data_IF_234799606405
#
_entry.id   IF_234799606405
#
_cell.length_a   1.000
_cell.length_b   1.000
_cell.length_c   1.000
_cell.angle_alpha   90.00
_cell.angle_beta   90.00
_cell.angle_gamma   90.00
#
_symmetry.space_group_name_H-M   'P 1'
#
loop_
_entity.id
_entity.type
_entity.pdbx_description
1 polymer ?
#
# COMPACT_ATOMS: atom_id res chain seq x y z
N UNK A 1 15.84 -13.71 9.35
CA UNK A 1 15.03 -12.35 10.00
C UNK A 1 13.62 -13.28 10.84
N UNK A 2 13.63 -13.43 11.82
CA UNK A 2 12.11 -13.85 12.44
C UNK A 2 11.27 -13.00 12.40
N UNK A 3 9.80 -13.49 12.72
CA UNK A 3 9.08 -12.47 12.37
C UNK A 3 8.54 -10.90 13.22
N UNK A 4 8.94 -11.47 14.24
CA UNK A 4 9.40 -10.26 15.53
C UNK A 4 10.61 -9.20 14.91
N UNK A 5 11.47 -9.73 14.69
CA UNK A 5 12.36 -9.00 13.76
C UNK A 5 12.24 -8.22 12.63
N UNK A 6 10.75 -8.67 11.71
CA UNK A 6 10.15 -8.56 10.66
C UNK A 6 9.48 -7.12 10.77
N UNK A 7 8.76 -7.57 11.55
CA UNK A 7 7.50 -6.62 12.31
C UNK A 7 7.97 -5.44 12.19
N UNK A 8 9.98 -5.11 13.10
CA UNK A 8 10.55 -3.64 12.87
C UNK A 8 10.58 -2.97 11.80
N UNK A 9 10.27 -3.50 10.57
CA UNK A 9 10.65 -2.86 9.24
C UNK A 9 8.97 -1.87 9.13
N UNK A 10 7.96 -1.76 9.75
CA UNK A 10 7.02 -1.66 9.71
C UNK A 10 7.50 -0.07 9.77
N UNK A 11 6.59 1.05 9.57
CA UNK A 11 6.34 2.80 9.53
C UNK A 11 5.67 2.59 11.38
N UNK A 12 5.87 3.42 11.98
CA UNK A 12 5.71 3.67 13.27
C UNK A 12 4.88 5.21 13.84
N UNK A 13 4.51 5.26 14.40
CA UNK A 13 3.74 6.70 15.43
C UNK A 13 5.01 7.52 14.97
N UNK A 14 6.06 7.12 15.50
CA UNK A 14 7.43 8.32 15.28
C UNK A 14 7.43 8.65 14.14
N UNK A 15 7.42 8.41 13.16
CA UNK A 15 7.67 8.64 11.95
C UNK A 15 6.22 9.52 11.14
N UNK A 16 5.21 9.45 12.03
CA UNK A 16 4.32 9.91 11.11
C UNK A 16 4.18 11.55 11.62
N UNK A 17 3.64 12.80 10.99
CA UNK A 17 3.40 13.69 12.06
C UNK A 17 2.06 13.88 13.33
N UNK A 18 2.02 15.11 14.12
CA UNK A 18 1.40 14.79 15.35
C UNK A 18 0.48 14.07 15.15
N UNK A 19 -0.16 13.39 16.00
CA UNK A 19 -1.41 12.55 16.65
C UNK A 19 -2.31 11.24 15.83
N UNK A 20 -1.17 10.50 14.88
CA UNK A 20 -1.68 9.38 14.71
C UNK A 20 -1.26 7.92 15.92
N UNK A 21 -2.24 7.62 15.65
CA UNK A 21 -2.46 5.94 16.82
C UNK A 21 -2.37 4.86 15.37
N UNK A 22 -2.17 4.05 16.31
CA UNK A 22 -1.72 2.43 15.57
C UNK A 22 -3.25 1.66 15.47
N UNK A 23 -3.41 0.83 14.92
CA UNK A 23 -5.02 0.75 14.24
C UNK A 23 -4.46 -1.23 14.26
N UNK A 24 -5.18 -1.79 14.66
CA UNK A 24 -5.04 -3.24 14.21
C UNK A 24 -5.57 -3.24 13.05
N UNK A 25 -4.71 -3.93 11.74
CA UNK A 25 -5.51 -3.67 10.48
C UNK A 25 -6.50 -4.49 10.46
N UNK A 26 -7.78 -3.83 10.14
CA UNK A 26 -9.02 -4.51 10.01
C UNK A 26 -9.59 -5.18 9.00
N UNK A 27 -10.05 -6.36 8.86
CA UNK A 27 -10.45 -7.17 7.57
C UNK A 27 -11.91 -6.46 7.08
N UNK A 28 -11.90 -4.96 8.53
CA UNK A 28 -13.58 -4.56 7.87
C UNK A 28 -13.48 -3.75 6.42
N UNK A 29 -11.84 -3.66 5.92
CA UNK A 29 -11.19 -3.17 4.85
C UNK A 29 -10.98 -3.79 3.51
N UNK A 30 -11.25 -5.11 3.23
CA UNK A 30 -11.30 -5.88 2.42
C UNK A 30 -11.93 -5.16 1.20
N UNK A 31 -11.86 -4.79 0.32
CA UNK A 31 -12.60 -4.61 -1.08
C UNK A 31 -12.94 -5.51 -1.70
N UNK A 32 -14.04 -5.96 -2.19
CA UNK A 32 -14.53 -6.44 -3.45
C UNK A 32 -14.73 -5.39 -4.74
N UNK A 33 -14.28 -6.60 -5.55
CA UNK A 33 -14.50 -5.03 -7.00
C UNK A 33 -15.57 -5.80 -7.42
N UNK A 34 -16.63 -4.07 -8.00
CA UNK A 34 -18.03 -4.47 -8.23
C UNK A 34 -18.14 -4.05 -9.92
N UNK A 35 -17.11 -3.33 -10.18
CA UNK A 35 -17.68 -2.70 -11.60
C UNK A 35 -16.26 -1.78 -12.44
N UNK A 36 -16.64 -1.69 -13.67
CA UNK A 36 -15.11 -0.69 -14.31
C UNK A 36 -14.34 -1.26 -15.13
N UNK A 37 -12.60 -0.50 -15.14
CA UNK A 37 -12.14 -1.43 -16.00
C UNK A 37 -11.36 -2.95 -15.12
N UNK A 38 -11.55 -4.14 -16.34
CA UNK A 38 -11.15 -5.19 -15.32
C UNK A 38 -10.00 -5.42 -14.83
N UNK A 39 -8.58 -4.60 -14.84
CA UNK A 39 -8.12 -4.34 -14.38
C UNK A 39 -8.08 -4.06 -12.50
N UNK A 40 -8.82 -3.53 -12.58
CA UNK A 40 -9.44 -2.86 -11.15
C UNK A 40 -9.70 -4.21 -10.42
N UNK A 41 -10.31 -5.58 -10.52
CA UNK A 41 -10.25 -6.65 -9.83
C UNK A 41 -8.75 -7.44 -9.78
N UNK A 42 -7.68 -6.98 -10.71
CA UNK A 42 -6.35 -7.36 -10.19
C UNK A 42 -5.71 -6.36 -9.39
N UNK A 43 -6.03 -5.16 -9.16
CA UNK A 43 -5.84 -3.88 -8.24
C UNK A 43 -5.99 -4.36 -6.74
N UNK A 44 -7.57 -4.55 -6.54
CA UNK A 44 -8.45 -5.75 -5.76
C UNK A 44 -7.70 -6.84 -4.98
N UNK A 45 -7.59 -7.78 -5.86
CA UNK A 45 -7.02 -9.56 -5.37
C UNK A 45 -5.79 -8.71 -4.66
N UNK A 46 -4.79 -8.24 -5.90
CA UNK A 46 -2.89 -8.08 -5.27
C UNK A 46 -3.28 -7.27 -3.92
N UNK A 47 -4.26 -6.13 -3.85
CA UNK A 47 -4.15 -5.25 -1.98
C UNK A 47 -4.62 -6.12 -1.68
N UNK A 48 -5.70 -6.93 -1.33
CA UNK A 48 -5.96 -7.73 -0.42
C UNK A 48 -5.16 -8.75 0.04
N UNK A 49 -4.35 -9.42 -0.85
CA UNK A 49 -3.73 -10.20 -1.18
C UNK A 49 -2.36 -10.01 0.05
N UNK A 50 -1.48 -8.51 -0.27
CA UNK A 50 -1.02 -7.82 0.31
C UNK A 50 -1.26 -7.68 1.77
N UNK A 51 -2.00 -6.95 2.08
CA UNK A 51 -2.83 -6.60 3.42
C UNK A 51 -3.17 -8.07 4.42
N UNK A 52 -2.91 -8.90 3.69
CA UNK A 52 -3.27 -10.52 4.35
C UNK A 52 -2.02 -11.60 4.66
N UNK A 53 -1.05 -10.88 3.57
CA UNK A 53 0.19 -12.08 3.58
C UNK A 53 -0.02 -13.21 2.86
N UNK A 54 -1.55 -13.30 2.41
CA UNK A 54 -2.17 -14.96 1.61
C UNK A 54 -0.91 -15.11 0.52
N UNK A 55 -0.36 -14.39 -0.25
CA UNK A 55 0.74 -14.87 -1.07
C UNK A 55 1.20 -16.40 -0.84
N UNK A 56 1.29 -17.32 -1.71
CA UNK A 56 1.76 -18.82 -1.51
C UNK A 56 3.91 -18.96 -1.27
N UNK A 57 4.16 -17.71 -2.17
CA UNK A 57 5.60 -17.43 -1.63
C UNK A 57 5.47 -16.54 -0.74
N UNK A 58 5.11 -15.95 0.06
CA UNK A 58 5.33 -15.04 1.03
C UNK A 58 6.09 -15.67 2.47
N UNK A 59 7.53 -15.22 2.77
CA UNK A 59 8.32 -15.89 3.45
C UNK A 59 7.83 -15.13 4.97
N UNK A 60 8.34 -13.77 5.06
CA UNK A 60 7.55 -12.98 5.79
C UNK A 60 6.58 -12.01 4.95
N UNK A 61 5.56 -11.18 6.72
CA UNK A 61 4.86 -10.67 5.87
C UNK A 61 4.68 -9.79 7.62
N UNK A 62 4.21 -8.61 7.32
CA UNK A 62 3.96 -7.24 8.29
C UNK A 62 2.96 -6.28 7.74
N UNK A 63 1.87 -5.67 8.37
CA UNK A 63 1.45 -5.24 8.09
C UNK A 63 0.89 -3.71 9.49
N UNK A 64 0.35 -2.39 9.15
CA UNK A 64 0.38 -1.66 9.98
C UNK A 64 -0.95 -0.60 9.34
N UNK A 65 -1.49 0.02 10.41
CA UNK A 65 -2.96 1.04 10.26
C UNK A 65 -2.68 1.82 11.36
N UNK A 66 -2.35 3.17 10.44
CA UNK A 66 -2.46 4.47 11.86
C UNK A 66 -3.60 5.25 10.97
N UNK A 67 -4.29 6.17 12.20
CA UNK A 67 -5.25 6.81 11.93
C UNK A 67 -5.37 8.14 12.74
N UNK A 68 -5.52 9.30 12.40
CA UNK A 68 -5.93 10.59 13.26
C UNK A 68 -7.27 11.04 13.43
N UNK A 69 -7.26 11.96 14.62
CA UNK A 69 -8.22 12.39 14.96
C UNK A 69 -9.16 13.15 13.69
N UNK A 70 -8.01 13.80 12.55
CA UNK A 70 -8.66 14.49 11.69
C UNK A 70 -9.35 13.17 10.58
N UNK A 71 -8.77 12.32 10.36
CA UNK A 71 -9.75 11.33 9.50
C UNK A 71 -8.39 11.22 8.58
N UNK A 72 -6.85 11.20 8.89
CA UNK A 72 -6.11 10.98 7.91
C UNK A 72 -6.13 9.56 8.16
N UNK A 73 -5.41 8.70 7.07
CA UNK A 73 -4.95 7.58 7.54
C UNK A 73 -3.66 6.66 6.78
N UNK A 74 -2.72 5.91 7.26
CA UNK A 74 -1.57 5.78 6.71
C UNK A 74 -1.47 3.93 6.84
N UNK A 75 -1.79 3.03 5.80
CA UNK A 75 -1.33 1.62 6.08
C UNK A 75 -0.48 1.88 5.04
N UNK A 76 0.34 0.93 6.19
CA UNK A 76 1.70 0.00 5.83
C UNK A 76 2.27 -1.39 5.47
N UNK A 77 2.52 -1.96 4.50
CA UNK A 77 2.50 -3.23 4.49
C UNK A 77 4.08 -3.66 4.01
N UNK A 78 4.70 -4.39 4.65
CA UNK A 78 5.77 -4.99 3.81
C UNK A 78 5.53 -6.53 3.62
N UNK A 79 6.18 -7.11 3.01
CA UNK A 79 6.28 -8.61 2.42
C UNK A 79 7.55 -9.23 1.93
N UNK A 80 8.44 -10.18 2.52
CA UNK A 80 9.51 -10.45 1.98
C UNK A 80 8.98 -12.11 0.83
N UNK A 81 9.15 -11.97 -0.13
CA UNK A 81 8.93 -13.01 -1.20
C UNK A 81 9.72 -14.17 -1.60
N UNK A 82 10.31 -15.37 -1.98
CA UNK A 82 10.73 -16.18 -2.19
C UNK A 82 10.72 -16.53 -4.07
N UNK A 83 11.72 -16.67 -4.41
CA UNK A 83 12.25 -17.26 -5.73
C UNK A 83 12.26 -15.68 -6.66
N UNK A 84 12.35 -14.88 -6.17
CA UNK A 84 12.09 -13.97 -7.08
C UNK A 84 10.44 -13.30 -7.51
N UNK A 85 9.77 -13.96 -6.93
CA UNK A 85 8.20 -13.51 -6.55
C UNK A 85 7.98 -12.35 -6.46
N UNK A 86 8.63 -11.42 -6.04
CA UNK A 86 8.79 -10.03 -5.03
C UNK A 86 8.50 -9.05 -6.56
N UNK A 87 9.23 -9.04 -7.57
CA UNK A 87 9.75 -8.33 -9.02
C UNK A 87 8.33 -9.11 -9.94
N UNK A 88 7.75 -10.11 -9.55
CA UNK A 88 6.58 -10.33 -10.20
C UNK A 88 5.10 -9.82 -9.62
N UNK A 89 5.01 -9.75 -8.84
CA UNK A 89 4.09 -9.27 -7.43
C UNK A 89 4.02 -7.43 -8.10
N UNK A 90 5.42 -6.84 -8.08
CA UNK A 90 5.46 -5.87 -8.37
C UNK A 90 4.87 -5.21 -9.41
N UNK A 91 5.28 -6.30 -10.45
CA UNK A 91 4.77 -5.66 -12.02
C UNK A 91 3.30 -6.41 -12.41
N UNK A 92 3.00 -7.22 -11.77
CA UNK A 92 1.83 -7.55 -11.41
C UNK A 92 0.76 -6.31 -11.23
N UNK A 93 1.23 -5.96 -10.15
CA UNK A 93 0.89 -4.40 -9.52
C UNK A 93 0.62 -3.32 -10.12
N UNK A 94 1.94 -2.99 -11.04
CA UNK A 94 1.89 -1.95 -11.87
C UNK A 94 1.71 -2.37 -12.79
N UNK A 95 1.54 -3.07 -13.81
CA UNK A 95 0.43 -3.30 -14.87
C UNK A 95 -0.70 -3.17 -14.68
N UNK A 96 -1.35 -3.60 -13.46
CA UNK A 96 -2.79 -3.14 -12.98
C UNK A 96 -2.89 -2.38 -12.63
N UNK A 97 -2.43 -1.58 -12.22
CA UNK A 97 -2.48 0.07 -11.75
C UNK A 97 -2.26 0.87 -13.27
N UNK A 98 -1.49 0.66 -14.15
CA UNK A 98 -1.33 1.17 -15.34
C UNK A 98 -2.04 1.35 -16.38
N UNK A 99 -3.11 0.05 -15.99
CA UNK A 99 -4.37 -0.19 -17.12
C UNK A 99 -5.16 0.34 -16.74
N UNK A 100 -5.72 0.45 -15.09
CA UNK A 100 -6.47 1.12 -14.62
C UNK A 100 -7.03 2.48 -14.66
N UNK A 101 -7.87 2.95 -15.46
CA UNK A 101 -8.38 4.73 -14.79
C UNK A 101 -9.15 4.68 -13.92
N UNK A 102 -10.17 3.85 -13.47
CA UNK A 102 -11.45 3.91 -12.72
C UNK A 102 -12.05 2.38 -12.74
N UNK A 103 -12.41 2.37 -11.49
CA UNK A 103 -13.19 0.74 -11.09
C UNK A 103 -14.07 1.55 -9.87
N UNK A 104 -15.19 0.41 -9.91
CA UNK A 104 -15.90 0.42 -8.26
C UNK A 104 -15.38 -0.56 -7.53
N UNK A 105 -15.09 -0.82 -5.93
CA UNK A 105 -15.34 -1.52 -5.15
C UNK A 105 -16.18 -1.29 -4.38
N UNK A 106 -16.44 -2.10 -3.58
CA UNK A 106 -17.38 -2.15 -2.21
C UNK A 106 -16.69 -2.98 -0.69
N UNK A 107 -16.74 -1.74 0.11
CA UNK A 107 -16.33 -2.74 1.39
C UNK A 107 -16.88 -3.45 2.21
N UNK A 108 -16.54 -4.32 3.12
CA UNK A 108 -17.11 -5.06 4.11
C UNK A 108 -18.54 -4.67 4.58
N UNK A 109 -18.81 -3.24 5.26
CA UNK A 109 -19.64 -2.83 5.76
C UNK A 109 -20.69 -2.52 4.67
N UNK A 110 -20.33 -2.63 3.03
CA UNK A 110 -21.32 -2.30 2.21
C UNK A 110 -21.16 -0.75 1.45
N UNK A 111 -20.59 -0.26 1.81
CA UNK A 111 -19.90 1.38 1.58
C UNK A 111 -19.20 0.67 -0.03
N UNK A 112 -19.90 1.59 -0.42
CA UNK A 112 -19.51 1.84 -2.53
C UNK A 112 -18.41 2.67 -2.93
N UNK A 113 -17.49 2.40 -3.03
CA UNK A 113 -16.36 4.25 -3.54
C UNK A 113 -16.55 3.60 -5.19
N UNK A 114 -16.74 5.14 -5.93
CA UNK A 114 -15.74 5.14 -6.93
C UNK A 114 -14.45 5.20 -7.37
N UNK A 115 -13.75 4.93 -7.47
CA UNK A 115 -12.00 5.14 -7.57
C UNK A 115 -11.93 5.39 -9.45
N UNK A 116 -10.74 6.60 -8.80
CA UNK A 116 -10.44 7.05 -10.20
C UNK A 116 -8.66 7.64 -9.93
N UNK A 117 -7.98 7.24 -11.05
CA UNK A 117 -6.86 7.74 -10.87
C UNK A 117 -6.79 8.79 -11.39
N UNK A 118 -5.63 9.83 -10.57
CA UNK A 118 -5.92 10.83 -11.04
C UNK A 118 -4.14 11.59 -11.62
N UNK A 119 -2.85 10.11 -11.01
CA UNK A 119 -1.89 10.57 -11.23
C UNK A 119 -1.33 9.15 -11.09
N UNK A 120 -0.42 9.11 -11.74
CA UNK A 120 0.64 8.07 -11.90
C UNK A 120 2.57 8.13 -12.24
N UNK A 121 3.63 8.31 -11.66
CA UNK A 121 4.60 8.17 -11.50
C UNK A 121 5.79 7.62 -11.18
N UNK A 122 7.06 7.68 -11.63
CA UNK A 122 8.16 6.55 -10.95
C UNK A 122 8.18 7.17 -9.96
N UNK A 123 9.19 6.06 -8.88
CA UNK A 123 9.84 6.54 -7.98
C UNK A 123 10.94 6.16 -8.18
N UNK A 124 12.49 7.31 -7.83
CA UNK A 124 13.29 7.02 -7.58
C UNK A 124 14.11 6.19 -6.12
N UNK A 125 13.34 5.10 -5.73
CA UNK A 125 13.44 4.58 -4.53
C UNK A 125 13.65 2.96 -4.67
N UNK A 126 14.73 2.09 -3.84
CA UNK A 126 14.97 0.93 -4.06
C UNK A 126 15.47 0.37 -5.47
N UNK A 127 14.91 -0.70 -5.85
CA UNK A 127 15.12 -1.18 -7.25
C UNK A 127 14.23 -0.53 -8.18
N UNK A 128 13.36 -0.23 -7.92
CA UNK A 128 12.21 0.31 -8.60
C UNK A 128 11.01 0.79 -7.58
N UNK A 129 10.38 2.12 -8.14
CA UNK A 129 9.08 2.40 -7.53
C UNK A 129 7.96 2.95 -8.27
N UNK A 130 6.57 2.78 -7.62
CA UNK A 130 5.42 3.60 -8.41
C UNK A 130 4.71 4.33 -7.11
N UNK A 131 4.43 6.18 -7.71
CA UNK A 131 3.62 6.55 -6.92
C UNK A 131 2.34 6.72 -7.90
N UNK A 132 0.79 6.31 -7.61
CA UNK A 132 0.04 6.18 -7.79
C UNK A 132 -0.81 7.28 -6.97
N UNK A 133 -1.47 8.11 -7.43
CA UNK A 133 -3.18 8.96 -7.05
C UNK A 133 -3.99 8.17 -7.09
N UNK A 134 -5.03 8.30 -6.20
CA UNK A 134 -6.17 7.66 -6.21
C UNK A 134 -7.35 8.89 -5.97
N UNK A 135 -8.58 8.86 -6.51
CA UNK A 135 -9.74 9.72 -6.31
C UNK A 135 -10.76 9.33 -5.80
N UNK A 136 -10.75 8.54 -4.25
CA UNK A 136 -12.72 7.89 -4.46
C UNK A 136 -13.20 9.08 -3.75
N UNK A 137 -14.75 8.38 -4.20
CA UNK A 137 -16.14 9.22 -4.38
C UNK A 137 -16.99 7.99 -4.05
N UNK A 138 -17.77 8.88 -2.33
CA UNK A 138 -18.70 7.98 -1.97
C UNK A 138 -19.78 8.93 -1.27
N UNK A 139 -21.05 8.71 -2.11
CA UNK A 139 -22.26 9.97 -1.82
C UNK A 139 -21.67 11.50 -1.66
N UNK A 140 -21.75 12.25 -0.63
CA UNK A 140 -20.68 13.70 -0.73
C UNK A 140 -19.57 13.63 -0.58
N UNK A 141 -18.47 12.49 -0.32
CA UNK A 141 -17.41 12.02 0.25
C UNK A 141 -16.67 12.34 -0.71
N UNK A 142 -15.10 13.09 -0.78
CA UNK A 142 -14.33 12.95 -1.66
C UNK A 142 -12.55 12.33 -1.46
N UNK A 143 -12.35 11.50 -1.30
CA UNK A 143 -11.25 11.38 -0.29
C UNK A 143 -10.30 10.91 -1.62
N UNK A 144 -9.06 11.59 -1.24
CA UNK A 144 -7.72 11.83 -2.38
C UNK A 144 -6.90 10.95 -1.24
N UNK A 145 -6.32 9.57 -1.88
CA UNK A 145 -5.27 8.60 -1.41
C UNK A 145 -3.98 8.94 -2.21
N UNK A 146 -2.80 8.16 -2.14
CA UNK A 146 -1.73 7.88 -3.01
C UNK A 146 -1.06 7.02 -2.23
N UNK A 147 -0.59 5.96 -2.99
CA UNK A 147 0.06 4.25 -3.01
C UNK A 147 2.01 5.11 -3.47
N UNK A 148 2.48 4.85 -2.56
CA UNK A 148 4.15 4.18 -2.74
C UNK A 148 4.04 3.30 -2.96
N UNK A 149 4.66 2.21 -3.97
CA UNK A 149 5.01 0.81 -4.05
C UNK A 149 6.58 0.93 -4.68
N UNK A 150 7.24 0.25 -3.73
CA UNK A 150 8.71 -0.02 -3.84
C UNK A 150 9.32 -1.25 -3.95
N UNK A 151 9.74 -1.53 -4.56
CA UNK A 151 10.66 -3.39 -4.22
C UNK A 151 12.34 -3.04 -3.86
N UNK A 152 12.68 -3.49 -2.94
CA UNK A 152 14.12 -3.78 -2.67
C UNK A 152 14.54 -4.93 -2.53
N UNK A 153 15.35 -5.55 -2.95
CA UNK A 153 15.64 -7.52 -3.54
C UNK A 153 14.22 -8.22 -3.78
N UNK A 154 13.90 -8.84 -2.58
CA UNK A 154 12.71 -9.74 -2.55
C UNK A 154 11.88 -9.00 -1.57
N UNK A 155 11.84 -7.93 -1.41
CA UNK A 155 10.76 -7.35 0.04
C UNK A 155 9.74 -6.15 -0.90
N UNK A 156 8.75 -6.54 -0.98
CA UNK A 156 7.88 -4.82 -1.39
C UNK A 156 7.33 -4.42 -0.36
N UNK A 157 7.29 -3.31 -0.27
CA UNK A 157 7.19 -2.23 0.47
C UNK A 157 5.67 -1.13 -0.10
N UNK A 158 4.74 -1.14 0.78
CA UNK A 158 3.29 -0.59 -0.06
C UNK A 158 2.57 0.13 0.91
N UNK A 159 3.04 1.90 0.82
CA UNK A 159 2.55 2.63 1.70
C UNK A 159 0.59 3.42 1.00
N UNK A 160 0.03 3.40 2.11
CA UNK A 160 -1.23 3.96 1.21
C UNK A 160 -1.66 5.07 2.10
N UNK A 161 -1.41 6.23 1.23
CA UNK A 161 -2.14 7.58 3.01
C UNK A 161 -3.15 8.33 2.11
N UNK A 162 -3.73 8.58 2.86
CA UNK A 162 -4.75 9.73 2.88
C UNK A 162 -4.04 11.12 3.43
N UNK A 163 -3.16 11.90 3.05
CA UNK A 163 -2.66 12.72 4.20
C UNK A 163 -2.45 14.18 2.54
N UNK A 164 -2.72 15.39 3.24
CA UNK A 164 -3.02 16.40 2.70
C UNK A 164 -1.73 16.81 1.78
N UNK A 165 -0.53 16.03 1.80
CA UNK A 165 0.36 16.30 1.44
C UNK A 165 1.12 15.82 0.35
N UNK A 166 1.56 15.46 -1.05
CA UNK A 166 2.15 14.70 -1.57
C UNK A 166 3.46 13.89 -1.17
N UNK A 167 4.29 15.27 -0.45
CA UNK A 167 5.44 15.09 -0.11
C UNK A 167 5.72 14.42 1.13
N UNK A 168 4.41 14.27 1.85
CA UNK A 168 4.25 13.14 3.07
C UNK A 168 4.66 11.81 2.46
N UNK A 169 3.52 11.68 1.68
CA UNK A 169 3.25 10.04 1.03
C UNK A 169 5.03 9.51 0.27
N UNK A 170 5.75 10.57 -0.09
CA UNK A 170 7.07 10.39 -0.45
C UNK A 170 8.11 10.34 0.45
N UNK A 171 7.84 10.91 1.57
CA UNK A 171 8.54 10.74 2.88
C UNK A 171 8.29 9.37 3.39
N UNK A 172 7.52 8.85 3.94
CA UNK A 172 6.87 7.86 4.20
C UNK A 172 7.38 6.83 3.74
N UNK A 173 7.63 6.77 1.74
CA UNK A 173 7.65 5.41 1.51
C UNK A 173 9.25 5.21 1.47
N UNK A 174 10.25 7.14 1.70
CA UNK A 174 11.40 7.28 1.89
C UNK A 174 12.08 6.28 3.37
N UNK A 175 11.23 6.74 4.34
CA UNK A 175 11.86 5.72 5.18
C UNK A 175 11.41 4.41 5.64
N UNK A 176 10.59 3.92 5.01
CA UNK A 176 10.09 2.47 4.87
C UNK A 176 11.28 1.79 4.33
N UNK A 177 11.45 2.39 2.83
CA UNK A 177 12.76 1.93 2.20
C UNK A 177 14.12 1.69 2.91
N UNK A 178 14.44 3.25 3.40
CA UNK A 178 15.53 2.70 4.14
C UNK A 178 15.55 2.31 5.64
N UNK A 179 14.71 2.02 5.77
CA UNK A 179 14.45 1.08 7.13
C UNK A 179 14.67 -0.47 6.54
N UNK A 180 14.13 -1.00 5.58
CA UNK A 180 14.54 -2.06 4.59
C UNK A 180 16.17 -2.20 4.11
N UNK A 181 16.57 -0.97 4.30
CA UNK A 181 18.34 -1.77 3.61
C UNK A 181 19.06 -1.59 4.69
N UNK A 182 18.68 -0.70 6.20
CA UNK A 182 19.18 -0.69 7.24
C UNK A 182 19.29 -1.75 8.34
N UNK A 183 18.38 -2.75 8.20
CA UNK A 183 17.79 -3.70 9.06
C UNK A 183 17.66 -5.09 8.20
N UNK A 184 17.71 -5.04 6.92
CA UNK A 184 18.10 -6.24 6.34
C UNK A 184 19.37 -5.93 5.54
N UNK A 185 20.53 -5.37 5.68
CA UNK A 185 21.30 -5.27 4.39
C UNK A 185 21.04 -4.99 2.81
N UNK A 186 19.78 -4.88 2.97
CA UNK A 186 19.75 -5.37 1.39
C UNK A 186 20.01 -3.54 0.39
N UNK A 187 20.81 -3.69 -0.73
CA UNK A 187 22.09 -2.91 -1.31
C UNK A 187 21.39 -2.90 -1.95
#
# INVERSE_FOLDING_TARGET
MDDAAFQQLLLREEDLEESFYGEEPSAAYDPAFVSGDASGQAIVDLTNMLTHGTHPDTVHHASALFTNVVGSVVFHHVARFGHGTCRQVYRELFDAVQACARYRMELNDGVRLDITRVGLGPVELGDGGFLVRWLSTVDHFRIETAWAIVAQDDILTFVNARVPEESEIQRLARVAVERVTELTGAS
#
